data_IF_488109232440
#
_entry.id   IF_488109232440
#
_cell.length_a   1.000
_cell.length_b   1.000
_cell.length_c   1.000
_cell.angle_alpha   90.00
_cell.angle_beta   90.00
_cell.angle_gamma   90.00
#
_symmetry.space_group_name_H-M   'P 1'
#
loop_
_entity.id
_entity.type
_entity.pdbx_description
1 polymer ?
#
# COMPACT_ATOMS: atom_id res chain seq x y z
N UNK A 1 -5.75 -30.68 10.27
CA UNK A 1 -6.39 -29.71 10.71
C UNK A 1 -7.33 -28.73 9.62
N UNK A 2 -8.18 -28.25 9.32
CA UNK A 2 -8.81 -28.07 7.68
C UNK A 2 -8.87 -26.61 7.90
N UNK A 3 -8.75 -25.77 6.37
CA UNK A 3 -8.48 -24.27 6.05
C UNK A 3 -9.48 -23.93 6.96
N UNK A 4 -10.92 -24.11 6.69
CA UNK A 4 -12.27 -23.52 7.46
C UNK A 4 -12.12 -23.20 9.35
N UNK A 5 -10.65 -24.37 9.80
CA UNK A 5 -10.70 -24.54 11.09
C UNK A 5 -9.67 -23.18 11.54
N UNK A 6 -9.10 -22.96 10.55
CA UNK A 6 -7.53 -22.35 10.27
C UNK A 6 -8.03 -21.10 10.76
N UNK A 7 -9.05 -20.42 9.55
CA UNK A 7 -9.60 -19.29 9.49
C UNK A 7 -10.23 -18.61 10.48
N UNK A 8 -11.16 -19.71 11.50
CA UNK A 8 -11.76 -19.20 12.46
C UNK A 8 -10.94 -19.32 13.77
N UNK A 9 -9.83 -19.43 13.61
CA UNK A 9 -8.79 -19.17 15.03
C UNK A 9 -7.81 -18.14 14.48
N UNK A 10 -7.15 -17.59 13.11
CA UNK A 10 -6.54 -16.33 12.94
C UNK A 10 -7.50 -15.64 13.18
N UNK A 11 -8.54 -15.16 12.54
CA UNK A 11 -9.54 -14.16 13.00
C UNK A 11 -9.84 -13.97 14.61
N UNK A 12 -10.02 -15.20 15.36
CA UNK A 12 -10.22 -14.93 16.90
C UNK A 12 -8.92 -14.60 17.56
N UNK A 13 -7.95 -14.80 17.17
CA UNK A 13 -5.88 -14.75 17.43
C UNK A 13 -6.26 -12.82 17.44
N UNK A 14 -6.55 -12.34 15.81
CA UNK A 14 -6.14 -10.91 15.54
C UNK A 14 -7.51 -9.84 16.68
N UNK A 15 -8.70 -10.32 16.88
CA UNK A 15 -9.66 -10.22 17.83
C UNK A 15 -9.06 -9.97 19.33
N UNK A 16 -8.52 -11.19 19.52
CA UNK A 16 -7.85 -10.91 21.05
C UNK A 16 -6.89 -9.68 20.94
N UNK A 17 -5.60 -9.91 20.17
CA UNK A 17 -4.67 -9.23 20.12
C UNK A 17 -5.51 -7.52 20.25
N UNK A 18 -6.48 -7.17 19.19
CA UNK A 18 -6.65 -5.75 18.83
C UNK A 18 -7.86 -5.16 20.34
N UNK A 19 -8.50 -6.50 20.81
CA UNK A 19 -9.11 -6.41 22.36
C UNK A 19 -7.99 -5.70 23.61
N UNK A 20 -7.14 -7.05 23.46
CA UNK A 20 -5.78 -6.31 24.18
C UNK A 20 -4.46 -5.51 24.31
N UNK A 21 -5.08 -4.59 22.90
CA UNK A 21 -4.02 -3.37 22.47
C UNK A 21 -5.23 -2.17 22.81
N UNK A 22 -6.40 -2.28 22.43
CA UNK A 22 -7.34 -0.95 22.98
C UNK A 22 -7.58 -0.96 24.17
N UNK A 23 -7.32 -1.94 25.17
CA UNK A 23 -7.47 -1.96 26.87
C UNK A 23 -6.30 -1.24 27.24
N UNK A 24 -5.14 -1.30 26.51
CA UNK A 24 -3.81 -0.69 27.14
C UNK A 24 -3.55 0.26 27.07
N UNK A 25 -4.25 0.94 25.40
CA UNK A 25 -3.89 2.66 24.90
C UNK A 25 -4.33 3.66 25.53
N UNK A 26 -4.79 3.56 26.93
CA UNK A 26 -4.57 4.12 27.88
C UNK A 26 -3.32 4.87 28.73
N UNK A 27 -2.10 3.72 28.36
CA UNK A 27 -1.23 4.10 29.06
C UNK A 27 -0.16 5.09 28.12
N UNK A 28 -0.31 5.36 26.99
CA UNK A 28 0.72 5.95 26.04
C UNK A 28 0.26 7.79 25.82
N UNK A 29 -0.57 8.20 26.52
CA UNK A 29 -1.05 9.62 26.37
C UNK A 29 0.20 10.33 27.54
N UNK A 30 0.95 11.17 26.85
CA UNK A 30 2.40 11.42 27.77
C UNK A 30 2.06 13.29 28.10
N UNK A 31 0.67 13.69 27.23
CA UNK A 31 0.51 15.07 27.58
C UNK A 31 0.10 15.99 25.75
N UNK A 32 -0.48 16.80 25.81
CA UNK A 32 -0.29 17.66 24.37
C UNK A 32 0.96 17.94 24.21
N UNK A 33 1.63 18.65 23.34
CA UNK A 33 3.28 19.22 23.16
C UNK A 33 4.48 18.42 23.59
N UNK A 34 4.27 17.42 24.04
CA UNK A 34 5.30 16.76 25.01
C UNK A 34 6.55 15.95 23.76
N UNK A 35 6.30 16.50 22.76
CA UNK A 35 7.09 15.68 21.28
C UNK A 35 7.96 16.20 20.47
N UNK A 36 9.34 16.00 20.58
CA UNK A 36 9.93 16.47 19.00
C UNK A 36 9.79 16.07 17.45
N UNK A 37 10.27 16.65 17.16
CA UNK A 37 9.89 16.40 15.57
C UNK A 37 8.44 16.51 15.07
N UNK A 38 8.00 17.24 15.32
CA UNK A 38 6.08 17.53 14.84
C UNK A 38 6.11 17.29 13.57
N UNK A 39 7.28 17.58 12.48
CA UNK A 39 6.74 17.78 10.96
C UNK A 39 6.49 15.96 10.47
N UNK A 40 6.92 15.05 11.74
CA UNK A 40 6.40 13.41 11.55
C UNK A 40 4.42 13.93 10.89
N UNK A 41 3.90 14.48 11.51
CA UNK A 41 2.67 14.67 11.76
C UNK A 41 2.31 15.37 10.19
N UNK A 42 3.09 15.79 9.45
CA UNK A 42 2.69 15.95 8.18
C UNK A 42 2.69 14.51 7.50
N UNK A 43 1.33 14.54 6.59
CA UNK A 43 1.03 13.73 6.42
C UNK A 43 1.42 13.44 4.81
N UNK A 44 2.12 12.13 4.72
CA UNK A 44 2.90 12.19 3.70
C UNK A 44 1.38 11.41 2.63
N UNK A 45 2.05 11.53 1.37
CA UNK A 45 1.27 11.08 0.13
C UNK A 45 0.29 11.28 -0.33
N UNK A 46 0.01 11.62 -1.75
CA UNK A 46 -1.12 12.92 -2.44
C UNK A 46 -2.64 11.94 -2.56
N UNK A 47 -2.53 10.37 -2.69
CA UNK A 47 -3.84 9.48 -2.42
C UNK A 47 -4.43 9.34 -1.23
N UNK A 48 -3.28 9.18 -0.24
CA UNK A 48 -4.07 9.23 1.07
C UNK A 48 -4.61 10.55 1.84
N UNK A 49 -3.87 11.46 1.37
CA UNK A 49 -4.26 13.26 2.10
C UNK A 49 -5.40 13.61 1.16
N UNK A 50 -5.95 12.92 -0.15
CA UNK A 50 -7.20 12.79 -0.80
C UNK A 50 -8.50 12.19 -0.04
N UNK A 51 -7.85 10.96 0.72
CA UNK A 51 -8.62 10.34 1.58
C UNK A 51 -8.60 10.14 2.82
N UNK A 52 -8.46 11.68 3.72
CA UNK A 52 -8.80 11.90 4.86
C UNK A 52 -7.40 11.82 5.47
N UNK A 53 -6.67 11.38 5.50
CA UNK A 53 -5.26 11.03 5.76
C UNK A 53 -6.07 9.09 6.22
N UNK A 54 -6.64 8.73 6.01
CA UNK A 54 -6.90 7.43 6.07
C UNK A 54 -6.76 6.46 4.93
N UNK A 55 -5.80 5.18 5.39
CA UNK A 55 -4.98 4.55 4.74
C UNK A 55 -4.50 3.02 5.22
N UNK A 56 -4.65 3.06 6.58
CA UNK A 56 -3.99 1.90 7.03
C UNK A 56 -4.66 0.94 6.26
N UNK A 57 -5.95 0.57 6.16
CA UNK A 57 -6.44 -0.11 5.81
C UNK A 57 -6.41 -0.87 4.49
N UNK A 58 -6.30 0.00 3.78
CA UNK A 58 -6.18 0.22 2.64
C UNK A 58 -4.93 -0.29 1.73
N UNK A 59 -3.83 0.48 2.05
CA UNK A 59 -2.25 -0.05 2.44
C UNK A 59 -1.84 -0.48 0.67
N UNK A 60 -2.51 -0.31 -0.82
CA UNK A 60 -2.17 -1.03 -1.63
C UNK A 60 -1.20 -0.75 -2.82
N UNK A 61 -0.51 -0.10 -2.44
CA UNK A 61 0.24 1.16 -3.83
C UNK A 61 1.49 2.00 -2.49
N UNK A 62 2.43 2.48 -2.94
CA UNK A 62 3.93 2.72 -2.98
C UNK A 62 3.52 3.89 -1.60
N UNK A 63 1.90 4.80 -1.05
CA UNK A 63 2.14 5.13 0.06
C UNK A 63 1.86 4.26 1.04
N UNK A 64 1.68 2.97 0.86
CA UNK A 64 1.54 2.24 1.83
C UNK A 64 3.15 2.72 3.01
N UNK A 65 3.71 2.48 1.89
CA UNK A 65 5.23 2.76 2.77
C UNK A 65 4.95 3.92 4.10
N UNK A 66 4.05 5.07 3.94
CA UNK A 66 4.29 5.81 4.71
C UNK A 66 2.90 5.44 6.12
N UNK A 67 1.87 4.98 5.64
CA UNK A 67 0.70 4.35 6.24
C UNK A 67 0.95 3.49 6.98
N UNK A 68 1.14 2.06 6.54
CA UNK A 68 1.24 0.74 6.78
C UNK A 68 2.39 0.07 6.29
N UNK A 69 3.48 -0.03 6.80
CA UNK A 69 4.74 -0.62 6.08
C UNK A 69 3.95 -2.56 5.95
N UNK A 70 3.14 -2.84 6.63
CA UNK A 70 2.82 -4.02 5.78
C UNK A 70 1.69 -4.30 4.36
N UNK A 71 1.04 -3.26 4.29
CA UNK A 71 0.54 -3.15 3.10
C UNK A 71 1.39 -3.69 2.08
N UNK A 72 2.43 -3.47 1.44
CA UNK A 72 3.19 -3.54 0.59
C UNK A 72 3.70 -4.47 0.37
N UNK A 73 3.39 -5.56 1.33
CA UNK A 73 3.49 -7.50 1.28
C UNK A 73 2.82 -7.49 0.29
N UNK A 74 1.61 -7.22 -0.43
CA UNK A 74 0.94 -7.36 -1.18
C UNK A 74 1.17 -6.85 -2.37
N UNK A 75 1.93 -6.27 -2.81
CA UNK A 75 2.59 -5.59 -3.82
C UNK A 75 3.39 -6.03 -4.76
N UNK A 76 2.87 -7.05 -6.37
CA UNK A 76 3.58 -7.66 -7.15
C UNK A 76 4.37 -7.09 -8.01
N UNK A 77 4.12 -5.76 -7.58
CA UNK A 77 5.34 -4.73 -9.31
C UNK A 77 5.88 -4.29 -8.44
N UNK A 78 6.96 -3.82 -9.12
CA UNK A 78 7.84 -2.69 -8.64
C UNK A 78 7.24 -1.48 -9.15
N UNK A 79 7.71 -0.45 -8.03
CA UNK A 79 6.66 0.47 -8.27
C UNK A 79 7.62 2.18 -7.83
N UNK A 80 7.70 2.98 -8.40
CA UNK A 80 8.57 4.74 -8.16
C UNK A 80 7.29 5.89 -7.83
N UNK A 81 7.49 6.01 -7.13
CA UNK A 81 6.58 7.39 -6.79
C UNK A 81 6.86 9.05 -6.07
N UNK A 82 6.79 9.74 -6.93
CA UNK A 82 7.40 11.17 -6.01
C UNK A 82 6.11 12.17 -5.87
N UNK A 83 6.33 12.68 -4.80
CA UNK A 83 5.12 13.87 -4.37
C UNK A 83 5.79 15.20 -3.83
N UNK A 84 5.43 16.16 -4.68
CA UNK A 84 5.63 17.50 -4.22
C UNK A 84 4.10 18.28 -3.29
N UNK A 85 4.09 19.18 -2.61
CA UNK A 85 3.59 19.58 -1.71
C UNK A 85 4.12 21.53 -1.27
N UNK A 86 3.20 22.25 -2.08
CA UNK A 86 3.59 23.63 -0.77
C UNK A 86 2.37 22.88 0.14
N UNK A 87 3.24 23.70 1.36
CA UNK A 87 2.66 23.66 2.55
C UNK A 87 2.37 25.65 2.84
N UNK A 88 1.96 25.40 4.32
CA UNK A 88 1.46 26.29 4.69
C UNK A 88 2.81 27.64 5.42
N UNK A 89 3.06 28.80 5.05
CA UNK A 89 3.64 29.90 5.17
C UNK A 89 5.05 29.30 4.55
N UNK A 90 4.69 29.20 2.99
CA UNK A 90 5.61 28.58 1.99
C UNK A 90 7.19 27.86 2.22
N UNK A 91 6.33 26.82 3.48
CA UNK A 91 7.21 25.53 3.46
C UNK A 91 6.53 24.84 2.54
N UNK A 92 7.67 23.83 2.11
CA UNK A 92 7.82 23.30 0.91
C UNK A 92 8.29 21.62 1.07
N UNK A 93 7.32 20.11 0.69
CA UNK A 93 7.95 19.31 0.99
C UNK A 93 7.80 18.22 -0.41
N UNK A 94 9.34 17.73 -0.35
CA UNK A 94 9.56 17.25 -2.12
C UNK A 94 9.77 15.50 -1.41
N UNK A 95 9.14 14.25 -1.92
CA UNK A 95 9.86 13.08 -1.81
C UNK A 95 9.61 11.93 -3.04
N UNK A 96 10.56 11.05 -2.87
CA UNK A 96 10.33 9.99 -3.85
C UNK A 96 10.58 8.90 -3.30
N UNK A 97 9.73 7.71 -3.59
CA UNK A 97 9.50 6.32 -2.62
C UNK A 97 9.44 5.00 -4.00
N UNK A 98 10.01 4.31 -3.50
CA UNK A 98 10.18 3.04 -4.55
C UNK A 98 9.77 1.82 -3.36
N UNK A 99 9.70 0.69 -4.03
CA UNK A 99 9.49 -0.95 -3.48
C UNK A 99 9.23 -1.38 -4.76
N UNK A 100 10.14 -2.84 -3.95
CA UNK A 100 10.73 -3.85 -4.63
C UNK A 100 10.20 -5.31 -4.52
N UNK A 101 9.01 -5.65 -5.44
CA UNK A 101 8.86 -7.43 -4.35
C UNK A 101 10.45 -8.57 -4.86
N UNK A 102 10.33 -9.01 -4.03
CA UNK A 102 11.95 -10.07 -4.18
C UNK A 102 10.87 -11.46 -4.26
N UNK A 103 9.83 -12.01 -4.75
CA UNK A 103 8.89 -12.79 -4.42
C UNK A 103 8.78 -13.44 -3.27
N UNK A 104 9.27 -14.80 -3.09
CA UNK A 104 8.92 -15.29 -1.48
C UNK A 104 9.03 -14.88 -0.63
N UNK A 105 10.24 -14.08 -1.17
CA UNK A 105 11.06 -13.24 0.13
C UNK A 105 10.50 -11.91 0.72
N UNK A 106 9.23 -11.96 0.28
CA UNK A 106 8.61 -10.76 0.36
C UNK A 106 9.26 -9.24 0.08
N UNK A 107 8.51 -8.29 0.07
CA UNK A 107 8.75 -6.75 -0.49
C UNK A 107 9.99 -5.83 0.10
N UNK A 108 10.60 -5.41 -0.43
CA UNK A 108 11.42 -4.46 0.00
C UNK A 108 10.85 -2.72 -0.35
N UNK A 109 11.11 -1.98 0.63
CA UNK A 109 10.79 -0.54 -0.36
C UNK A 109 11.64 0.45 0.74
N UNK A 110 10.48 2.06 0.34
CA UNK A 110 12.08 3.14 0.95
C UNK A 110 11.74 4.29 0.66
N UNK A 111 11.96 5.83 1.33
CA UNK A 111 11.44 6.98 0.67
C UNK A 111 11.86 7.76 1.05
N UNK A 112 12.49 8.34 0.57
CA UNK A 112 13.43 10.13 0.62
C UNK A 112 12.14 10.90 0.94
N UNK A 113 11.99 11.56 2.37
CA UNK A 113 11.52 12.99 2.13
C UNK A 113 12.33 14.25 2.76
N UNK A 114 12.17 15.59 1.77
CA UNK A 114 12.80 16.31 2.02
C UNK A 114 11.68 17.31 2.62
N UNK A 115 12.15 18.20 3.61
CA UNK A 115 10.90 19.30 3.55
C UNK A 115 12.27 20.68 4.31
N UNK A 116 11.54 21.83 3.28
CA UNK A 116 11.96 23.37 3.65
C UNK A 116 11.43 24.42 3.70
N UNK A 117 11.76 25.18 4.96
CA UNK A 117 11.55 26.43 4.46
C UNK A 117 12.10 27.44 3.71
N UNK A 118 11.16 28.67 3.43
CA UNK A 118 11.73 29.53 2.78
C UNK A 118 13.22 30.32 3.08
N UNK A 119 14.01 30.59 2.63
CA UNK A 119 15.26 31.33 3.01
C UNK A 119 14.51 33.32 3.96
N UNK A 120 15.54 33.19 4.64
CA UNK A 120 15.38 34.05 5.79
C UNK A 120 17.16 34.82 5.66
N UNK A 121 16.68 36.43 6.02
CA UNK A 121 17.98 37.09 6.44
C UNK A 121 18.42 36.88 8.23
N UNK A 122 19.70 36.23 7.78
CA UNK A 122 20.48 36.47 9.02
C UNK A 122 20.65 37.84 9.33
N UNK A 123 20.50 37.90 11.15
CA UNK A 123 20.09 38.90 11.91
C UNK A 123 21.10 38.95 13.07
N UNK A 124 21.88 40.31 13.22
CA UNK A 124 22.52 40.29 14.31
C UNK A 124 22.60 41.54 15.36
N UNK A 125 23.27 41.44 16.03
CA UNK A 125 23.18 43.21 17.11
C UNK A 125 24.78 42.90 17.04
N UNK A 126 25.19 44.27 16.74
CA UNK A 126 26.69 44.35 17.48
C UNK A 126 26.70 45.10 18.92
N UNK A 127 27.88 45.84 18.84
CA UNK A 127 28.53 45.98 19.91
C UNK A 127 27.79 46.60 20.77
N UNK A 128 27.03 47.75 20.43
CA UNK A 128 26.24 48.86 20.67
C UNK A 128 24.34 48.73 20.70
N UNK A 129 24.66 47.23 20.49
CA UNK A 129 22.67 46.60 20.18
C UNK A 129 22.23 47.07 19.39
N UNK A 130 23.17 47.64 18.25
CA UNK A 130 22.15 48.15 16.86
C UNK A 130 21.69 46.67 15.93
N UNK A 131 20.72 46.48 15.48
CA UNK A 131 20.20 45.47 14.96
C UNK A 131 20.57 45.81 13.15
N UNK A 132 21.65 44.52 12.55
CA UNK A 132 22.02 44.37 11.24
C UNK A 132 21.76 43.30 10.52
N UNK A 133 21.18 43.38 9.46
CA UNK A 133 21.62 42.28 8.53
C UNK A 133 23.16 41.41 8.10
N UNK A 134 23.54 40.41 8.50
CA UNK A 134 24.98 39.78 8.37
C UNK A 134 24.96 39.81 7.01
N UNK A 135 24.54 39.78 6.16
CA UNK A 135 24.14 39.40 4.55
C UNK A 135 24.01 38.24 4.28
N UNK A 136 23.85 37.34 4.72
CA UNK A 136 23.82 35.88 4.71
C UNK A 136 22.21 35.56 4.89
N UNK A 137 21.76 34.72 4.05
CA UNK A 137 20.29 34.11 4.16
C UNK A 137 20.72 32.11 5.03
N UNK A 138 19.65 32.04 5.76
CA UNK A 138 19.16 30.99 6.20
C UNK A 138 17.84 30.32 6.35
N UNK A 139 18.19 29.30 5.96
CA UNK A 139 16.80 28.25 5.95
C UNK A 139 17.00 26.86 6.98
N UNK A 140 16.00 26.54 7.37
CA UNK A 140 15.55 25.49 7.95
C UNK A 140 14.99 24.01 7.21
N UNK A 141 16.03 22.63 7.15
CA UNK A 141 15.95 21.69 6.28
C UNK A 141 15.39 20.45 7.36
N UNK A 142 14.41 19.58 7.40
CA UNK A 142 14.44 18.50 7.69
C UNK A 142 14.57 17.49 6.27
N UNK A 143 15.30 16.32 6.81
CA UNK A 143 15.52 14.98 5.94
C UNK A 143 14.84 13.54 6.64
N UNK A 144 14.09 13.16 5.95
CA UNK A 144 13.79 11.59 6.56
C UNK A 144 14.54 10.53 5.49
N UNK A 145 14.48 9.85 5.93
CA UNK A 145 14.87 8.17 5.11
C UNK A 145 14.38 7.02 5.72
N UNK A 146 13.65 6.73 5.01
CA UNK A 146 13.08 5.15 5.58
C UNK A 146 13.45 3.81 4.57
N UNK A 147 13.28 2.75 5.06
CA UNK A 147 13.58 1.78 5.11
C UNK A 147 12.43 0.87 5.06
N UNK A 148 11.85 0.07 4.53
CA UNK A 148 10.70 -0.54 5.10
C UNK A 148 11.05 -2.52 4.17
N UNK A 149 10.52 -3.44 5.03
CA UNK A 149 10.59 -4.68 4.71
C UNK A 149 9.14 -5.03 4.87
N UNK A 150 8.75 -6.14 4.18
CA UNK A 150 7.13 -6.50 4.51
C UNK A 150 7.24 -8.08 4.17
N UNK A 151 6.48 -8.30 4.81
CA UNK A 151 6.23 -9.93 4.28
C UNK A 151 4.44 -10.58 4.06
N UNK A 152 4.34 -10.98 3.33
CA UNK A 152 2.89 -11.94 3.51
C UNK A 152 2.93 -13.19 3.96
N UNK A 153 2.30 -13.31 5.07
CA UNK A 153 2.62 -14.48 6.28
C UNK A 153 1.51 -15.69 5.90
N UNK A 154 0.63 -15.18 5.56
CA UNK A 154 -0.37 -16.56 4.55
C UNK A 154 -1.14 -15.55 3.87
N UNK A 155 -2.24 -16.47 3.04
CA UNK A 155 -3.19 -15.76 2.50
C UNK A 155 -4.16 -14.47 2.81
N UNK A 156 -4.36 -14.34 4.07
CA UNK A 156 -4.78 -13.22 4.66
C UNK A 156 -3.92 -12.16 5.26
N UNK A 157 -2.90 -12.26 6.04
CA UNK A 157 -2.44 -11.43 7.15
C UNK A 157 -0.42 -11.69 5.91
N UNK A 158 -0.38 -10.18 6.52
CA UNK A 158 1.09 -9.58 6.43
C UNK A 158 1.05 -8.97 7.47
N UNK A 159 2.96 -8.70 7.84
CA UNK A 159 3.30 -7.91 8.55
C UNK A 159 4.48 -6.94 7.52
N UNK A 160 5.02 -6.47 8.51
CA UNK A 160 6.17 -5.18 8.12
C UNK A 160 6.53 -4.19 9.25
N UNK A 161 7.69 -3.70 8.79
CA UNK A 161 8.47 -2.41 9.36
C UNK A 161 9.26 -1.85 8.77
N UNK A 162 9.35 -1.16 9.19
CA UNK A 162 10.09 0.30 8.81
C UNK A 162 10.98 0.96 9.69
N UNK A 163 12.41 1.16 9.24
CA UNK A 163 13.10 1.86 10.27
C UNK A 163 13.71 3.45 9.25
N UNK A 164 13.42 4.48 10.12
CA UNK A 164 13.45 5.86 9.91
C UNK A 164 14.36 5.95 10.36
N UNK A 165 15.32 7.08 9.38
CA UNK A 165 16.54 8.20 10.08
C UNK A 165 15.96 9.62 10.30
N UNK A 166 16.43 10.30 10.83
CA UNK A 166 15.75 11.58 10.57
C UNK A 166 16.78 12.79 11.19
N UNK A 167 16.88 13.59 10.04
CA UNK A 167 17.74 14.88 10.18
C UNK A 167 16.87 15.66 10.45
N UNK A 168 17.40 16.95 11.15
CA UNK A 168 16.86 17.99 11.40
C UNK A 168 18.21 19.31 11.38
N UNK A 169 18.56 19.93 10.59
CA UNK A 169 18.79 21.45 10.55
C UNK A 169 18.18 22.45 10.86
N UNK A 170 18.34 23.39 11.93
CA UNK A 170 17.93 24.79 12.07
C UNK A 170 18.84 25.43 12.16
N UNK A 171 19.24 26.33 10.81
CA UNK A 171 20.30 27.26 10.88
C UNK A 171 21.63 26.59 11.14
N UNK A 172 22.56 26.27 11.63
CA UNK A 172 23.86 26.07 11.85
C UNK A 172 23.44 24.71 12.71
N UNK A 173 22.96 24.20 13.75
CA UNK A 173 22.53 23.17 14.17
C UNK A 173 21.81 21.61 13.64
N UNK A 174 22.18 20.90 13.32
CA UNK A 174 22.37 19.81 13.07
C UNK A 174 21.55 18.41 14.10
N UNK A 175 20.65 17.72 14.07
CA UNK A 175 20.63 16.86 14.46
C UNK A 175 19.79 15.61 14.24
N UNK A 176 20.09 14.17 14.62
CA UNK A 176 19.74 13.15 14.07
C UNK A 176 18.87 12.53 15.09
N UNK A 177 18.38 11.69 14.49
CA UNK A 177 16.76 10.70 15.24
C UNK A 177 16.99 9.66 14.45
N UNK A 178 16.45 8.72 14.75
CA UNK A 178 15.55 6.85 14.64
C UNK A 178 14.53 6.76 14.89
N UNK A 179 13.63 6.30 14.07
CA UNK A 179 12.37 6.11 14.57
C UNK A 179 11.80 4.16 13.99
N UNK A 180 11.24 3.47 14.50
CA UNK A 180 10.79 2.40 14.06
C UNK A 180 8.61 2.26 13.68
N UNK A 181 8.27 1.75 12.67
CA UNK A 181 7.30 1.76 12.33
C UNK A 181 7.22 -0.16 12.12
N UNK A 182 5.96 -0.34 12.44
CA UNK A 182 5.26 -1.85 12.50
C UNK A 182 4.08 -1.86 12.42
N UNK A 183 3.31 -2.87 11.43
CA UNK A 183 2.49 -2.95 10.80
C UNK A 183 1.65 -4.19 10.47
N UNK A 184 0.79 -4.57 10.75
CA UNK A 184 -0.09 -5.62 10.12
C UNK A 184 -1.32 -5.44 9.47
N UNK A 185 -1.56 -6.30 8.31
CA UNK A 185 -2.26 -5.91 7.77
C UNK A 185 -3.18 -7.24 7.17
N UNK A 186 -4.41 -7.27 7.64
CA UNK A 186 -5.08 -8.74 7.26
C UNK A 186 -6.20 -8.15 6.36
N UNK A 187 -6.01 -9.13 5.14
CA UNK A 187 -7.31 -8.92 4.33
C UNK A 187 -8.78 -10.11 4.41
N UNK A 188 -10.00 -10.04 4.50
CA UNK A 188 -10.82 -11.11 4.40
C UNK A 188 -10.99 -11.03 5.96
N UNK A 189 -11.44 -10.20 6.78
CA UNK A 189 -11.29 -10.01 8.11
C UNK A 189 -12.83 -11.16 8.88
N UNK A 190 -13.81 -10.56 7.85
CA UNK A 190 -15.15 -10.94 8.15
C UNK A 190 -15.71 -11.19 6.80
N UNK A 191 -15.75 -10.43 5.88
CA UNK A 191 -16.25 -9.95 4.64
C UNK A 191 -14.96 -10.47 3.67
N UNK A 192 -15.13 -11.22 2.76
CA UNK A 192 -14.02 -11.03 1.50
C UNK A 192 -13.00 -9.91 1.02
N UNK A 193 -13.74 -8.78 1.07
CA UNK A 193 -13.37 -7.78 0.22
C UNK A 193 -12.91 -6.46 2.07
N UNK A 194 -13.45 -7.05 3.16
CA UNK A 194 -12.70 -6.59 4.21
C UNK A 194 -11.50 -6.29 4.06
N UNK A 195 -10.83 -5.52 4.21
CA UNK A 195 -9.22 -5.04 5.11
C UNK A 195 -8.88 -4.56 6.21
N UNK A 196 -8.31 -4.93 7.12
CA UNK A 196 -7.98 -4.43 8.65
C UNK A 196 -6.49 -3.86 8.36
N UNK A 197 -6.02 -3.23 8.93
CA UNK A 197 -5.03 -2.69 9.04
C UNK A 197 -4.77 -2.69 10.90
N UNK A 198 -3.22 -2.70 11.65
CA UNK A 198 -3.05 -1.75 12.84
C UNK A 198 -1.47 -1.96 12.51
N UNK A 199 -1.23 -0.46 12.70
CA UNK A 199 0.14 -0.15 12.84
C UNK A 199 0.72 0.96 14.10
N UNK A 200 2.05 0.98 14.69
CA UNK A 200 2.81 1.74 15.54
C UNK A 200 3.91 2.60 14.87
N UNK A 201 3.21 4.00 14.13
CA UNK A 201 4.17 4.63 13.88
C UNK A 201 5.01 5.37 14.71
N UNK A 202 6.34 5.87 14.20
CA UNK A 202 7.29 6.35 14.86
C UNK A 202 7.77 6.52 16.28
N UNK A 203 7.55 4.97 16.43
CA UNK A 203 7.94 4.57 17.86
C UNK A 203 9.84 4.75 18.00
N UNK A 204 10.08 5.96 19.02
CA UNK A 204 11.28 6.39 18.97
C UNK A 204 12.59 5.29 19.48
N UNK A 205 13.66 5.38 18.41
CA UNK A 205 14.80 4.61 18.55
C UNK A 205 15.92 5.72 19.03
N UNK A 206 15.88 6.60 18.54
CA UNK A 206 16.56 7.94 19.40
C UNK A 206 16.21 9.33 19.07
N UNK A 207 15.76 9.95 20.02
CA UNK A 207 14.93 11.32 20.15
C UNK A 207 15.96 12.51 19.38
N UNK A 208 15.73 13.23 18.82
CA UNK A 208 16.53 14.56 18.51
C UNK A 208 17.02 15.50 19.44
N UNK A 209 16.60 15.61 20.34
CA UNK A 209 16.88 16.67 21.23
C UNK A 209 16.45 16.47 22.63
N UNK A 210 16.84 16.49 23.79
CA UNK A 210 16.15 16.13 25.21
C UNK A 210 15.70 14.87 25.55
N UNK A 211 15.41 13.88 25.13
CA UNK A 211 15.12 12.51 25.13
C UNK A 211 13.42 12.88 24.88
N UNK A 212 13.25 13.64 24.07
CA UNK A 212 11.72 13.86 23.95
C UNK A 212 11.33 12.83 22.77
N UNK A 213 10.51 12.19 23.37
CA UNK A 213 10.40 11.24 22.25
C UNK A 213 9.10 11.81 20.97
N UNK A 214 9.14 10.89 19.39
CA UNK A 214 8.58 11.29 18.90
C UNK A 214 6.79 11.48 18.54
N UNK A 215 6.03 11.87 17.89
CA UNK A 215 4.95 11.48 17.71
C UNK A 215 4.25 10.38 17.27
N UNK A 216 4.46 9.45 18.32
CA UNK A 216 3.93 8.19 18.27
C UNK A 216 2.79 7.67 18.44
N UNK A 217 2.52 7.26 17.12
CA UNK A 217 0.70 6.89 17.38
C UNK A 217 0.21 5.60 16.95
N UNK A 218 -0.17 4.82 17.87
CA UNK A 218 -0.99 3.69 17.65
C UNK A 218 -2.55 3.82 16.03
N UNK A 219 -2.65 3.19 15.39
CA UNK A 219 -3.29 3.52 14.34
C UNK A 219 -4.25 2.01 13.91
N UNK A 220 -5.48 2.03 14.25
CA UNK A 220 -6.34 1.28 13.53
C UNK A 220 -6.95 1.74 12.43
N UNK A 221 -7.23 0.70 11.71
CA UNK A 221 -7.85 1.26 10.03
C UNK A 221 -8.61 -0.12 9.49
N UNK A 222 -9.95 0.15 8.61
CA UNK A 222 -10.38 -1.03 7.86
C UNK A 222 -10.75 0.25 6.43
N UNK A 223 -11.12 -1.03 5.69
CA UNK A 223 -11.08 -0.58 3.94
C UNK A 223 -11.79 -1.69 3.36
N UNK A 224 -13.07 -1.66 2.75
CA UNK A 224 -14.06 -2.05 2.10
C UNK A 224 -14.33 -1.77 0.53
N UNK A 225 -13.67 -2.61 0.17
CA UNK A 225 -14.18 -2.57 -1.96
C UNK A 225 -15.60 -3.10 -2.09
N UNK A 226 -16.50 -2.42 -2.58
CA UNK A 226 -17.63 -2.78 -3.65
C UNK A 226 -17.16 -2.71 -4.48
N UNK A 227 -17.13 -3.75 -5.86
CA UNK A 227 -17.38 -4.22 -6.58
C UNK A 227 -18.39 -3.86 -7.43
N UNK A 228 -18.63 -2.67 -8.06
CA UNK A 228 -19.57 -2.32 -9.10
C UNK A 228 -20.13 -2.94 -10.40
N UNK A 229 -20.60 -1.99 -11.04
CA UNK A 229 -20.95 -3.07 -12.58
C UNK A 229 -19.78 -2.48 -13.04
N UNK A 230 -19.21 -3.38 -14.11
CA UNK A 230 -18.37 -3.80 -15.19
C UNK A 230 -16.82 -3.62 -14.30
N UNK A 231 -15.53 -2.94 -14.69
CA UNK A 231 -14.57 -2.70 -13.21
C UNK A 231 -14.53 -1.48 -12.70
N UNK A 232 -15.62 -0.87 -12.07
CA UNK A 232 -15.93 0.12 -11.23
C UNK A 232 -15.40 -0.58 -10.12
N UNK A 233 -15.02 0.68 -8.96
CA UNK A 233 -14.81 0.04 -7.46
C UNK A 233 -15.31 1.25 -6.95
N UNK A 234 -15.80 0.56 -5.38
CA UNK A 234 -15.98 2.01 -4.60
C UNK A 234 -15.59 1.57 -3.37
N UNK A 235 -14.39 2.50 -2.60
CA UNK A 235 -13.99 1.86 -1.47
C UNK A 235 -14.36 2.97 -0.53
N UNK A 236 -14.89 2.07 0.66
CA UNK A 236 -15.04 3.40 1.82
C UNK A 236 -13.78 2.66 2.58
N UNK A 237 -13.57 3.75 3.70
CA UNK A 237 -12.19 3.43 4.55
C UNK A 237 -12.63 4.69 5.75
N UNK A 238 -11.97 3.69 6.63
CA UNK A 238 -11.92 4.42 8.14
C UNK A 238 -10.80 4.27 9.54
N UNK A 239 -10.03 5.26 9.64
CA UNK A 239 -8.74 4.90 10.71
C UNK A 239 -9.22 5.73 11.57
N UNK A 240 -8.95 4.85 13.05
CA UNK A 240 -8.72 5.51 14.13
C UNK A 240 -7.24 5.88 15.07
N UNK A 241 -7.03 7.16 15.38
CA UNK A 241 -5.44 7.14 15.65
C UNK A 241 -5.51 7.55 17.27
N UNK A 242 -4.38 7.31 17.84
CA UNK A 242 -4.44 6.90 18.99
C UNK A 242 -2.44 7.39 19.03
N UNK A 243 -2.62 8.62 19.56
CA UNK A 243 -1.71 9.39 19.08
C UNK A 243 -1.22 9.79 20.73
N UNK A 244 0.31 9.65 21.11
CA UNK A 244 1.36 10.13 22.39
C UNK A 244 0.76 11.27 23.27
N UNK A 245 0.58 12.11 22.20
CA UNK A 245 1.00 13.58 22.10
C UNK A 245 -0.55 14.60 22.03
N UNK A 246 -1.55 14.17 21.90
CA UNK A 246 -3.03 14.63 21.25
C UNK A 246 -3.99 13.91 21.88
N UNK A 247 -5.46 14.58 21.50
CA UNK A 247 -6.52 13.77 22.06
C UNK A 247 -6.25 12.55 20.21
N UNK A 248 -7.64 11.72 20.56
CA UNK A 248 -8.01 10.36 19.68
C UNK A 248 -8.39 11.46 18.75
N UNK A 249 -8.12 11.07 17.61
CA UNK A 249 -8.88 11.64 15.90
C UNK A 249 -9.08 10.41 15.35
N UNK A 250 -9.83 10.55 14.24
CA UNK A 250 -10.51 9.35 13.26
C UNK A 250 -10.74 10.52 12.29
N UNK A 251 -10.40 9.73 10.88
CA UNK A 251 -11.29 10.37 9.57
C UNK A 251 -11.13 9.12 8.41
N UNK A 252 -12.26 9.25 7.86
CA UNK A 252 -12.86 8.50 6.76
C UNK A 252 -12.51 8.88 5.10
N UNK A 253 -12.61 7.88 4.55
CA UNK A 253 -12.56 8.05 3.19
C UNK A 253 -13.54 7.26 2.07
N UNK A 254 -13.74 7.96 0.83
CA UNK A 254 -14.29 7.49 0.29
C UNK A 254 -14.02 7.68 -1.43
N UNK A 255 -13.56 6.38 -1.48
CA UNK A 255 -12.70 6.50 -3.08
C UNK A 255 -13.44 5.85 -4.65
N UNK A 256 -13.94 6.44 -5.35
CA UNK A 256 -14.94 5.86 -6.42
C UNK A 256 -13.73 5.62 -7.80
N UNK A 257 -13.31 4.59 -8.11
CA UNK A 257 -12.11 3.98 -9.15
C UNK A 257 -12.89 3.84 -10.41
N UNK A 258 -12.80 4.31 -11.54
CA UNK A 258 -14.02 3.89 -12.76
C UNK A 258 -12.60 3.11 -14.14
N UNK A 259 -12.75 2.21 -13.73
CA UNK A 259 -12.24 0.79 -14.28
C UNK A 259 -10.43 1.06 -13.45
N UNK A 260 -9.58 0.90 -14.33
CA UNK A 260 -8.08 1.03 -13.57
C UNK A 260 -7.55 2.86 -14.22
N UNK A 261 -8.29 3.50 -15.00
CA UNK A 261 -7.63 4.65 -15.27
C UNK A 261 -7.88 6.07 -14.50
N UNK A 262 -9.32 6.38 -14.01
CA UNK A 262 -9.46 7.01 -13.19
C UNK A 262 -10.24 7.09 -11.91
N UNK A 263 -10.02 7.98 -10.22
CA UNK A 263 -9.85 8.04 -9.27
C UNK A 263 -10.87 9.24 -9.04
N UNK A 264 -11.46 9.14 -8.34
CA UNK A 264 -12.19 10.11 -7.56
C UNK A 264 -12.25 9.65 -6.06
N UNK A 265 -11.58 10.88 -4.89
CA UNK A 265 -11.20 11.00 -3.64
C UNK A 265 -12.56 12.08 -2.98
N UNK A 266 -12.67 11.68 -1.95
CA UNK A 266 -13.17 12.35 -0.59
C UNK A 266 -12.74 11.97 0.69
N UNK A 267 -12.40 12.90 1.18
CA UNK A 267 -11.99 12.59 2.58
C UNK A 267 -12.31 13.09 3.94
N UNK A 268 -12.42 13.21 4.71
CA UNK A 268 -12.54 13.94 6.10
C UNK A 268 -11.74 13.74 7.30
N UNK A 269 -10.82 14.40 7.33
CA UNK A 269 -9.68 14.39 8.96
C UNK A 269 -10.29 15.09 9.69
N UNK A 270 -10.71 14.83 10.92
CA UNK A 270 -10.53 15.56 12.36
C UNK A 270 -9.60 16.66 12.42
N UNK A 271 -9.79 17.95 12.96
CA UNK A 271 -9.17 18.80 12.71
C UNK A 271 -8.76 19.27 11.83
N UNK A 272 -8.68 19.50 10.47
CA UNK A 272 -8.27 19.32 9.08
C UNK A 272 -10.12 19.89 8.37
N UNK A 273 -10.98 18.72 8.14
CA UNK A 273 -12.08 19.04 7.73
C UNK A 273 -12.07 17.89 6.15
N UNK A 274 -12.81 18.48 5.36
CA UNK A 274 -13.22 17.62 4.14
C UNK A 274 -12.21 17.44 3.23
N UNK A 275 -11.68 16.69 2.53
CA UNK A 275 -10.35 16.74 1.52
C UNK A 275 -10.87 16.28 0.03
N UNK A 276 -10.42 16.83 -0.81
CA UNK A 276 -10.70 16.46 -2.68
C UNK A 276 -9.41 15.25 -3.04
N UNK A 277 -9.94 14.69 -3.71
CA UNK A 277 -8.22 14.46 -4.93
C UNK A 277 -9.01 13.89 -6.03
N UNK A 278 -7.94 13.53 -7.04
CA UNK A 278 -8.02 12.43 -8.12
C UNK A 278 -7.06 11.90 -8.26
N UNK A 279 -7.37 10.89 -9.49
CA UNK A 279 -6.08 10.12 -9.64
C UNK A 279 -6.18 9.80 -11.48
N UNK A 280 -5.66 9.83 -11.99
CA UNK A 280 -5.01 9.34 -12.91
C UNK A 280 -4.09 8.43 -13.73
N UNK A 281 -4.62 7.24 -14.15
CA UNK A 281 -3.41 6.00 -14.08
C UNK A 281 -3.79 5.91 -15.86
N UNK A 282 -2.44 5.95 -16.67
CA UNK A 282 -2.36 5.91 -18.13
C UNK A 282 -1.34 5.23 -18.30
N UNK A 283 -1.51 3.73 -18.67
CA UNK A 283 -0.50 2.63 -18.43
C UNK A 283 0.50 2.64 -17.32
N UNK A 284 1.52 2.46 -17.73
CA UNK A 284 2.07 2.51 -16.07
C UNK A 284 2.32 3.98 -15.37
N UNK A 285 1.94 4.81 -15.74
CA UNK A 285 2.06 6.23 -14.96
C UNK A 285 0.86 6.42 -14.21
N UNK A 286 0.97 6.86 -13.26
CA UNK A 286 0.08 7.27 -12.25
C UNK A 286 0.79 8.64 -11.73
N UNK A 287 -0.86 9.39 -11.80
CA UNK A 287 -0.76 11.01 -11.87
C UNK A 287 -2.07 11.56 -10.88
N UNK A 288 -1.69 11.86 -9.40
CA UNK A 288 -2.42 12.17 -8.13
C UNK A 288 -2.17 13.62 -8.35
N UNK A 289 -3.61 13.98 -7.85
CA UNK A 289 -3.82 15.42 -6.88
C UNK A 289 -4.24 15.10 -5.69
N UNK A 290 -4.25 16.00 -4.67
CA UNK A 290 -5.41 16.45 -3.51
C UNK A 290 -5.20 17.65 -3.09
N UNK A 291 -6.32 18.23 -3.00
CA UNK A 291 -6.56 19.55 -2.27
C UNK A 291 -6.92 19.30 -1.07
N UNK A 292 -6.25 19.77 0.19
CA UNK A 292 -6.41 19.72 1.80
C UNK A 292 -6.23 21.10 2.44
N UNK A 293 -8.00 21.82 2.75
CA UNK A 293 -8.16 22.79 3.47
C UNK A 293 -7.64 22.59 4.56
N UNK A 294 -6.65 23.74 5.61
CA UNK A 294 -6.40 23.72 6.73
C UNK A 294 -7.15 24.99 7.49
N UNK A 295 -8.40 25.39 7.26
CA UNK A 295 -9.35 26.40 7.34
C UNK A 295 -8.48 27.81 7.42
N UNK A 296 -8.48 28.62 8.80
CA UNK A 296 -7.96 30.25 8.08
C UNK A 296 -6.25 29.86 8.18
N UNK A 297 -5.89 28.77 8.19
CA UNK A 297 -4.10 28.43 7.77
C UNK A 297 -4.10 28.90 6.49
N UNK A 298 -4.95 28.63 5.69
CA UNK A 298 -4.65 28.40 4.15
C UNK A 298 -5.28 26.88 3.85
N UNK A 299 -4.53 26.95 2.63
CA UNK A 299 -4.88 25.12 1.90
C UNK A 299 -3.64 24.56 0.94
N UNK A 300 -3.25 23.39 1.17
CA UNK A 300 -2.25 22.53 0.28
C UNK A 300 -2.62 21.94 -0.98
N UNK A 301 -1.93 22.34 -1.84
CA UNK A 301 -2.27 21.84 -2.86
C UNK A 301 -1.45 20.57 -3.21
N UNK A 302 -1.37 19.01 -3.48
CA UNK A 302 0.18 18.24 -3.81
C UNK A 302 -0.33 17.17 -4.76
N UNK A 303 0.68 17.25 -5.44
CA UNK A 303 0.82 16.37 -6.91
C UNK A 303 1.88 15.00 -6.62
N UNK A 304 1.60 14.10 -7.38
CA UNK A 304 2.05 12.82 -7.25
C UNK A 304 2.72 12.57 -8.62
N UNK A 305 3.96 11.92 -9.47
CA UNK A 305 3.95 11.37 -10.31
C UNK A 305 4.51 9.91 -9.85
N UNK A 306 4.21 8.74 -10.25
CA UNK A 306 4.42 7.40 -10.37
C UNK A 306 4.58 6.57 -11.71
N UNK A 307 5.11 5.72 -11.47
CA UNK A 307 5.46 4.64 -12.70
C UNK A 307 5.61 3.25 -11.91
N UNK A 308 5.02 2.33 -12.30
CA UNK A 308 4.32 1.09 -12.09
C UNK A 308 5.34 0.28 -12.88
N UNK A 309 6.35 -0.44 -12.70
CA UNK A 309 7.08 -1.82 -13.17
C UNK A 309 6.51 -3.01 -13.29
N UNK A 310 6.15 -3.53 -14.64
CA UNK A 310 5.39 -4.59 -14.92
C UNK A 310 3.92 -5.31 -14.39
N UNK A 311 3.39 -4.07 -14.05
CA UNK A 311 1.44 -3.96 -14.22
C UNK A 311 1.37 -5.43 -14.82
N UNK A 312 1.99 -6.26 -15.29
CA UNK A 312 1.57 -7.61 -15.55
C UNK A 312 0.11 -8.19 -15.65
N UNK A 313 -0.37 -7.94 -14.27
CA UNK A 313 -2.12 -7.95 -14.20
C UNK A 313 -3.02 -7.21 -14.91
N UNK A 314 -2.84 -6.05 -15.56
CA UNK A 314 -3.39 -5.77 -16.79
C UNK A 314 -2.99 -6.78 -18.35
N UNK A 315 -1.87 -6.84 -18.30
CA UNK A 315 -1.70 -7.34 -19.33
C UNK A 315 -1.99 -9.25 -19.47
N UNK A 316 -2.11 -9.87 -18.51
CA UNK A 316 -3.07 -10.95 -18.17
C UNK A 316 -4.23 -10.31 -18.24
N UNK A 317 -4.86 -9.99 -17.33
CA UNK A 317 -6.46 -9.68 -17.93
C UNK A 317 -6.84 -9.52 -19.55
N UNK A 318 -5.77 -8.54 -19.67
CA UNK A 318 -6.67 -8.34 -21.47
C UNK A 318 -5.87 -9.73 -22.27
N UNK A 319 -4.90 -10.50 -22.06
CA UNK A 319 -4.33 -11.37 -22.69
C UNK A 319 -5.71 -12.98 -22.20
N UNK A 320 -6.33 -12.88 -21.40
CA UNK A 320 -7.29 -13.89 -20.58
C UNK A 320 -8.68 -13.41 -21.33
N UNK A 321 -8.93 -11.93 -21.32
CA UNK A 321 -10.13 -11.82 -22.00
C UNK A 321 -9.89 -11.48 -23.74
N UNK A 322 -8.83 -11.13 -24.15
CA UNK A 322 -8.46 -11.68 -25.69
C UNK A 322 -8.32 -13.65 -25.85
N UNK A 323 -8.07 -14.18 -25.20
CA UNK A 323 -8.04 -15.41 -25.20
C UNK A 323 -9.15 -16.64 -24.67
N UNK A 324 -9.99 -15.48 -24.18
CA UNK A 324 -11.50 -16.17 -24.25
C UNK A 324 -12.20 -15.94 -25.21
N UNK A 325 -11.56 -15.51 -26.11
CA UNK A 325 -12.17 -15.21 -27.85
C UNK A 325 -11.58 -16.74 -28.65
N UNK A 326 -10.50 -17.10 -27.86
CA UNK A 326 -9.77 -18.67 -28.86
C UNK A 326 -10.62 -19.78 -27.98
N UNK A 327 -10.59 -19.79 -27.17
CA UNK A 327 -10.83 -21.12 -25.84
C UNK A 327 -12.39 -21.42 -26.72
N UNK A 328 -13.66 -20.38 -26.89
CA UNK A 328 -14.60 -20.59 -27.49
C UNK A 328 -15.08 -21.63 -28.84
N UNK A 329 -13.70 -21.48 -29.73
CA UNK A 329 -13.59 -21.98 -31.39
C UNK A 329 -12.63 -23.70 -30.94
N UNK A 330 -12.30 -23.84 -30.11
CA UNK A 330 -11.68 -25.07 -30.04
C UNK A 330 -12.70 -26.39 -29.29
N UNK A 331 -13.59 -26.51 -29.62
CA UNK A 331 -14.50 -27.68 -29.33
C UNK A 331 -14.95 -28.21 -30.61
N UNK A 332 -14.02 -29.00 -31.57
CA UNK A 332 -14.50 -29.68 -32.20
C UNK A 332 -14.28 -31.42 -32.30
N UNK A 333 -15.34 -31.81 -31.71
CA UNK A 333 -15.51 -33.65 -31.13
C UNK A 333 -15.12 -34.40 -32.03
N UNK A 334 -14.28 -34.28 -32.89
CA UNK A 334 -14.09 -35.10 -34.05
C UNK A 334 -13.02 -35.00 -35.36
N UNK A 335 -11.26 -35.18 -34.92
CA UNK A 335 -11.13 -36.03 -35.92
C UNK A 335 -10.09 -36.36 -35.89
N UNK A 336 -9.91 -37.23 -36.21
CA UNK A 336 -8.45 -38.43 -36.67
C UNK A 336 -7.76 -37.67 -37.77
N UNK A 337 -6.87 -36.86 -37.90
CA UNK A 337 -5.89 -36.90 -38.88
C UNK A 337 -4.38 -36.64 -38.40
N UNK A 338 -3.64 -37.20 -38.63
CA UNK A 338 -2.02 -36.85 -38.37
C UNK A 338 -1.91 -35.65 -39.54
N UNK A 339 -1.44 -34.12 -39.26
CA UNK A 339 -0.51 -33.22 -39.88
C UNK A 339 -0.06 -32.33 -38.94
N UNK A 340 1.50 -33.04 -39.23
CA UNK A 340 2.82 -31.76 -39.02
C UNK A 340 2.78 -30.87 -39.45
N UNK A 341 2.98 -29.68 -38.94
CA UNK A 341 3.29 -28.47 -39.76
C UNK A 341 4.16 -27.96 -38.57
N UNK A 342 5.44 -27.62 -39.58
CA UNK A 342 6.97 -26.74 -38.97
C UNK A 342 7.04 -25.48 -38.68
N UNK A 343 5.41 -24.79 -37.54
CA UNK A 343 5.53 -23.18 -37.73
C UNK A 343 5.39 -23.19 -35.74
N UNK A 344 5.72 -24.21 -35.21
CA UNK A 344 5.84 -23.87 -33.69
C UNK A 344 7.52 -23.80 -33.63
N UNK A 345 8.63 -23.34 -34.22
CA UNK A 345 9.84 -23.77 -33.92
C UNK A 345 11.00 -22.11 -34.16
N UNK A 346 10.16 -21.04 -33.84
CA UNK A 346 11.05 -19.76 -33.62
C UNK A 346 9.94 -18.74 -32.05
N UNK A 347 10.75 -19.19 -31.54
CA UNK A 347 10.43 -18.19 -30.37
C UNK A 347 10.59 -18.68 -28.92
N UNK A 348 10.91 -19.92 -28.26
CA UNK A 348 11.29 -20.64 -27.37
C UNK A 348 12.77 -20.17 -26.80
N UNK A 349 13.74 -19.19 -27.49
CA UNK A 349 15.06 -18.99 -27.10
C UNK A 349 15.49 -17.76 -25.79
N UNK A 350 14.84 -17.06 -25.52
CA UNK A 350 14.91 -16.10 -24.45
C UNK A 350 13.97 -16.50 -23.29
N UNK A 351 14.71 -17.70 -22.48
CA UNK A 351 13.97 -17.49 -21.03
C UNK A 351 15.17 -18.18 -20.35
N UNK A 352 15.94 -17.57 -19.46
CA UNK A 352 17.12 -18.06 -18.70
C UNK A 352 16.09 -18.66 -17.76
N UNK A 353 16.77 -20.19 -17.35
CA UNK A 353 17.39 -20.92 -16.54
C UNK A 353 15.97 -20.60 -15.19
N UNK A 354 14.97 -22.33 -15.15
CA UNK A 354 14.55 -22.72 -13.82
C UNK A 354 14.54 -24.18 -13.48
N UNK A 355 14.96 -24.25 -12.72
CA UNK A 355 15.92 -26.29 -13.05
C UNK A 355 14.84 -27.32 -12.99
N UNK A 356 15.71 -28.12 -13.83
CA UNK A 356 14.35 -29.57 -14.33
C UNK A 356 14.75 -30.79 -13.10
N UNK A 357 14.56 -30.83 -12.16
CA UNK A 357 14.50 -32.18 -11.56
C UNK A 357 13.06 -32.26 -10.60
N UNK A 358 12.09 -31.77 -10.55
CA UNK A 358 10.91 -32.04 -10.00
C UNK A 358 9.53 -32.24 -11.16
N UNK A 359 10.48 -32.38 -12.12
CA UNK A 359 9.09 -33.02 -13.52
C UNK A 359 8.39 -34.25 -13.85
N UNK A 360 10.14 -34.82 -13.17
CA UNK A 360 10.13 -36.58 -13.63
C UNK A 360 9.44 -37.52 -12.91
N UNK A 361 8.61 -37.36 -11.56
CA UNK A 361 8.34 -37.99 -10.63
C UNK A 361 6.71 -38.06 -10.60
N UNK A 362 5.88 -36.84 -11.57
CA UNK A 362 4.49 -37.44 -11.79
C UNK A 362 3.90 -37.88 -12.40
N UNK A 363 4.92 -38.37 -13.83
CA UNK A 363 4.94 -38.83 -15.06
C UNK A 363 4.68 -40.27 -15.05
N UNK A 364 5.83 -41.21 -14.18
CA UNK A 364 5.54 -42.40 -13.63
C UNK A 364 4.77 -43.02 -12.82
N UNK A 365 3.63 -42.06 -12.46
CA UNK A 365 2.60 -43.04 -12.24
C UNK A 365 0.82 -43.12 -12.59
N UNK A 366 0.92 -42.68 -14.13
CA UNK A 366 -0.14 -42.17 -14.55
C UNK A 366 -0.20 -43.36 -16.39
N UNK A 367 1.24 -43.86 -16.03
CA UNK A 367 1.20 -44.86 -17.35
C UNK A 367 1.31 -46.48 -16.93
N UNK A 368 1.46 -46.77 -15.68
CA UNK A 368 1.12 -47.90 -15.38
C UNK A 368 -0.37 -48.81 -15.03
N UNK A 369 -1.33 -47.53 -15.28
CA UNK A 369 -2.66 -47.61 -15.25
C UNK A 369 -3.66 -47.86 -15.90
N UNK A 370 -2.97 -47.71 -17.53
CA UNK A 370 -4.05 -47.77 -19.23
C UNK A 370 -3.29 -48.66 -19.49
N UNK A 371 -2.21 -50.24 -18.83
CA UNK A 371 -2.58 -51.40 -19.69
C UNK A 371 -3.26 -52.39 -19.30
N UNK A 372 -3.99 -51.92 -18.36
CA UNK A 372 -5.23 -53.15 -17.60
C UNK A 372 -6.62 -53.16 -18.35
N UNK A 373 -6.85 -53.41 -19.52
CA UNK A 373 -8.05 -53.10 -20.47
C UNK A 373 -8.73 -54.22 -19.51
N UNK A 374 -9.83 -54.21 -18.23
CA UNK A 374 -11.02 -54.40 -18.11
C UNK A 374 -11.90 -53.72 -17.94
N UNK A 375 -13.05 -54.05 -18.95
CA UNK A 375 -14.52 -53.28 -18.98
C UNK A 375 -15.20 -53.18 -17.22
N UNK A 376 -15.74 -52.55 -16.96
CA UNK A 376 -16.49 -53.29 -16.17
C UNK A 376 -17.62 -51.82 -16.01
N UNK A 377 -19.43 -52.77 -16.26
CA UNK A 377 -20.46 -51.35 -16.50
C UNK A 377 -21.12 -50.30 -15.84
N UNK A 378 -19.78 -50.53 -14.50
CA UNK A 378 -20.69 -49.11 -13.86
C UNK A 378 -20.80 -47.99 -13.64
N UNK A 379 -19.33 -47.71 -14.60
CA UNK A 379 -19.07 -45.88 -14.90
C UNK A 379 -19.60 -45.25 -15.65
N UNK A 380 -20.80 -45.53 -15.59
CA UNK A 380 -21.89 -44.72 -16.46
C UNK A 380 -22.94 -43.79 -15.66
N UNK A 381 -22.92 -43.82 -14.36
CA UNK A 381 -23.67 -43.29 -14.00
C UNK A 381 -23.10 -41.61 -13.33
N UNK A 382 -23.72 -40.75 -13.15
CA UNK A 382 -22.95 -39.53 -13.12
C UNK A 382 -22.33 -38.30 -13.25
N UNK A 383 -22.59 -38.00 -14.55
CA UNK A 383 -22.73 -36.81 -15.41
C UNK A 383 -23.84 -36.44 -16.09
N UNK A 384 -24.83 -36.69 -15.85
CA UNK A 384 -26.22 -36.00 -16.83
C UNK A 384 -26.78 -35.16 -15.97
N UNK A 385 -26.81 -33.67 -16.28
CA UNK A 385 -27.77 -32.67 -15.82
C UNK A 385 -26.91 -31.14 -16.15
N UNK A 386 -26.60 -31.35 -18.35
CA UNK A 386 -26.58 -29.35 -18.14
C UNK A 386 -27.81 -29.32 -18.04
N UNK A 387 -27.75 -27.76 -17.90
CA UNK A 387 -28.30 -26.51 -18.53
C UNK A 387 -29.89 -26.45 -18.99
N UNK A 388 -30.37 -26.23 -18.43
CA UNK A 388 -31.65 -25.75 -19.09
C UNK A 388 -32.03 -24.50 -18.32
N UNK A 389 -32.67 -23.55 -18.72
CA UNK A 389 -33.10 -22.21 -18.24
C UNK A 389 -31.52 -21.24 -17.89
N UNK A 390 -31.34 -20.47 -18.68
CA UNK A 390 -31.20 -19.21 -19.10
C UNK A 390 -31.09 -18.25 -20.40
N UNK A 391 -31.76 -18.72 -21.69
CA UNK A 391 -31.94 -17.52 -22.36
C UNK A 391 -33.00 -17.51 -23.27
N UNK A 392 -34.41 -16.79 -22.28
CA UNK A 392 -34.93 -16.12 -22.62
C UNK A 392 -35.06 -14.45 -21.82
N UNK A 393 -34.86 -13.59 -23.36
CA UNK A 393 -34.98 -12.26 -22.75
C UNK A 393 -34.37 -10.89 -22.36
#
# INVERSE_FOLDING_TARGET
>A
MGEKEMIKSGGRFLISIIILIIFNVNVLAIGVGTTGANYLKIDPGVRSAALGSTYVGLAEDSNALYWNPAGIARISYASVDTMQMNWLAGITQQQISGLYPMGDWGVIGGYYSSLTTPYDKETAYDNAGNYYETGKDFNSEIKLVNLTYAKQLNSKLSMGVGLKHIEERLFNVRTNGMALDAGLHYQGFILPDLAVGLVLQNYTLTALRNDEPFPQTIILGAAYTFKLFGSQKLTILGDVNFPNDNNIFYGAGLEYAINHYLAFRIGYKDKVGATLGCGLRLWNLNLNYAYVPYGDLGTTYRVSVGYDFDNRAEIFKKAEKENKVEKTLIINPNENIFEETDEAKENIEELPNVNTEEKINTANVMENEISSGESSPEAKEIVSAEVDDLFEE
#
